data_IF_902340827128
#
_entry.id   IF_902340827128
#
_cell.length_a   1.000
_cell.length_b   1.000
_cell.length_c   1.000
_cell.angle_alpha   90.00
_cell.angle_beta   90.00
_cell.angle_gamma   90.00
#
_symmetry.space_group_name_H-M   'P 1'
#
loop_
_entity.id
_entity.type
_entity.pdbx_description
1 polymer ?
#
# COMPACT_ATOMS: atom_id res chain seq x y z
N UNK A 1 -1.69 18.54 26.82
CA UNK A 1 -2.44 17.38 26.02
C UNK A 1 -4.03 17.40 25.93
N UNK A 2 -4.28 18.14 24.35
CA UNK A 2 -5.93 18.25 24.30
C UNK A 2 -5.47 17.95 22.98
N UNK A 3 -4.55 17.16 22.11
CA UNK A 3 -4.43 16.92 20.86
C UNK A 3 -4.95 15.84 19.98
N UNK A 4 -4.50 14.51 20.88
CA UNK A 4 -5.09 13.65 20.18
C UNK A 4 -6.56 13.30 20.76
N UNK A 5 -7.51 13.29 21.42
CA UNK A 5 -9.27 13.59 21.86
C UNK A 5 -9.31 14.00 20.10
N UNK A 6 -9.31 15.73 20.28
CA UNK A 6 -9.55 16.28 18.91
C UNK A 6 -9.61 15.52 17.76
N UNK A 7 -8.28 15.01 16.93
CA UNK A 7 -8.21 14.83 16.45
C UNK A 7 -8.80 13.01 15.93
N UNK A 8 -9.28 12.32 17.37
CA UNK A 8 -10.19 10.98 17.16
C UNK A 8 -11.33 11.07 16.42
N UNK A 9 -11.69 12.75 18.00
CA UNK A 9 -13.52 13.04 17.45
C UNK A 9 -13.41 13.54 15.73
N UNK A 10 -12.80 14.06 15.33
CA UNK A 10 -13.08 14.73 13.83
C UNK A 10 -12.58 13.63 13.32
N UNK A 11 -11.62 12.77 13.34
CA UNK A 11 -11.72 11.12 12.68
C UNK A 11 -12.65 10.11 12.54
N UNK A 12 -13.62 10.36 14.51
CA UNK A 12 -15.22 9.87 14.30
C UNK A 12 -16.04 10.68 13.71
N UNK A 13 -16.04 12.16 13.64
CA UNK A 13 -17.26 12.85 12.51
C UNK A 13 -17.11 12.55 11.36
N UNK A 14 -15.64 12.39 10.47
CA UNK A 14 -15.69 12.19 9.63
C UNK A 14 -15.78 10.81 8.99
N UNK A 15 -15.56 9.92 9.42
CA UNK A 15 -15.82 8.49 9.20
C UNK A 15 -17.49 8.29 9.54
N UNK A 16 -18.11 9.18 10.15
CA UNK A 16 -19.41 9.24 10.40
C UNK A 16 -20.56 9.88 9.52
N UNK A 17 -19.59 11.14 8.94
CA UNK A 17 -19.84 11.34 7.47
C UNK A 17 -19.94 10.62 5.95
N UNK A 18 -19.00 9.71 6.40
CA UNK A 18 -18.73 8.65 5.13
C UNK A 18 -19.79 7.21 5.49
N UNK A 19 -20.31 6.84 6.50
CA UNK A 19 -20.50 6.36 7.07
C UNK A 19 -22.49 6.46 6.36
N UNK A 20 -22.57 7.66 6.86
CA UNK A 20 -24.06 7.92 6.08
C UNK A 20 -23.76 7.88 4.59
N UNK A 21 -23.04 8.73 4.18
CA UNK A 21 -22.50 8.92 2.52
C UNK A 21 -23.07 6.80 2.14
N UNK A 22 -22.78 6.22 3.11
CA UNK A 22 -22.00 4.72 2.66
C UNK A 22 -23.61 4.34 2.54
N UNK A 23 -24.72 4.43 3.43
CA UNK A 23 -26.35 3.80 3.78
C UNK A 23 -27.09 4.85 2.93
N UNK A 24 -26.40 6.01 2.82
CA UNK A 24 -27.45 6.91 1.30
C UNK A 24 -27.12 6.35 -0.16
N UNK A 25 -26.15 5.61 -0.28
CA UNK A 25 -26.02 4.82 -1.62
C UNK A 25 -26.53 3.29 -1.43
N UNK A 26 -26.91 2.46 -0.56
CA UNK A 26 -27.03 1.81 -0.28
C UNK A 26 -28.21 1.28 -0.87
N UNK A 27 -29.14 2.23 -0.76
CA UNK A 27 -30.86 2.35 -1.18
C UNK A 27 -30.83 2.84 -2.17
N UNK A 28 -30.23 3.08 -3.22
CA UNK A 28 -29.87 3.15 -4.91
C UNK A 28 -29.67 2.28 -5.44
N UNK A 29 -31.12 1.17 -5.72
CA UNK A 29 -30.91 -0.06 -6.23
C UNK A 29 -30.25 -0.37 -7.27
N UNK A 30 -29.31 -1.56 -7.11
CA UNK A 30 -29.28 -2.80 -7.89
C UNK A 30 -29.46 -2.74 -9.45
N UNK A 31 -28.61 -3.04 -10.37
CA UNK A 31 -29.14 -2.76 -11.90
C UNK A 31 -28.19 -1.76 -12.67
N UNK A 32 -27.14 -1.08 -12.28
CA UNK A 32 -26.01 -0.57 -13.28
C UNK A 32 -24.58 -1.37 -13.26
N UNK A 33 -24.43 -2.58 -12.88
CA UNK A 33 -23.60 -3.07 -13.42
C UNK A 33 -23.72 -2.89 -15.28
N UNK A 34 -22.27 -2.61 -15.86
CA UNK A 34 -22.37 -2.14 -17.05
C UNK A 34 -22.46 -0.53 -17.04
N UNK A 35 -21.11 0.21 -17.64
CA UNK A 35 -21.63 1.77 -18.04
C UNK A 35 -21.04 2.87 -16.86
N UNK A 36 -19.98 2.56 -16.44
CA UNK A 36 -18.86 3.62 -15.85
C UNK A 36 -17.13 3.22 -16.72
N UNK A 37 -17.02 3.97 -17.73
CA UNK A 37 -15.96 3.61 -18.92
C UNK A 37 -14.43 2.94 -18.05
N UNK A 38 -13.80 2.37 -19.02
CA UNK A 38 -12.56 2.33 -19.07
C UNK A 38 -11.79 3.18 -18.36
N UNK A 39 -11.99 4.01 -17.18
CA UNK A 39 -11.08 4.79 -16.44
C UNK A 39 -10.63 3.84 -15.61
N UNK A 40 -9.07 3.58 -16.49
CA UNK A 40 -8.21 3.00 -15.27
C UNK A 40 -7.89 3.79 -14.43
N UNK A 41 -8.97 3.72 -13.29
CA UNK A 41 -8.46 4.12 -12.05
C UNK A 41 -6.62 3.71 -11.62
N UNK A 42 -6.28 4.59 -11.97
CA UNK A 42 -4.30 4.40 -11.47
C UNK A 42 -4.19 4.31 -10.10
N UNK A 43 -4.40 2.90 -9.41
CA UNK A 43 -4.70 2.77 -8.28
C UNK A 43 -2.97 3.32 -7.93
N UNK A 44 -1.87 3.00 -8.53
CA UNK A 44 -0.39 3.15 -8.16
C UNK A 44 -0.27 4.67 -8.05
N UNK A 45 -1.33 5.38 -9.33
CA UNK A 45 -1.28 7.22 -9.47
C UNK A 45 -1.66 7.35 -7.65
N UNK A 46 -2.79 7.34 -7.02
CA UNK A 46 -3.33 7.17 -6.05
C UNK A 46 -2.64 7.15 -4.46
N UNK A 47 -2.18 5.82 -4.80
CA UNK A 47 -0.89 5.57 -4.14
C UNK A 47 0.69 6.34 -4.06
N UNK A 48 1.14 6.57 -4.93
CA UNK A 48 2.32 7.50 -5.01
C UNK A 48 1.47 9.21 -4.93
N UNK A 49 0.49 9.64 -4.88
CA UNK A 49 0.09 11.37 -4.32
C UNK A 49 0.03 10.88 -2.85
N UNK A 50 -0.53 10.21 -2.43
CA UNK A 50 -0.51 9.85 -0.89
C UNK A 50 1.01 9.61 0.07
N UNK A 51 2.09 9.07 -1.03
CA UNK A 51 3.03 8.53 0.08
C UNK A 51 4.21 9.70 -0.56
N UNK A 52 3.54 10.76 -1.36
CA UNK A 52 5.12 11.15 -1.60
C UNK A 52 4.13 12.83 -1.78
N UNK A 53 2.85 12.86 -0.86
CA UNK A 53 2.80 14.28 -0.65
C UNK A 53 3.37 15.39 0.38
N UNK A 54 3.69 16.42 0.21
CA UNK A 54 4.94 16.98 0.44
C UNK A 54 3.89 17.51 1.71
N UNK A 55 4.69 17.97 2.75
CA UNK A 55 3.79 19.11 3.68
C UNK A 55 3.73 20.30 3.08
N UNK A 56 2.55 20.66 3.38
CA UNK A 56 2.41 22.47 2.93
C UNK A 56 2.32 23.29 4.18
N UNK A 57 3.42 23.66 4.34
CA UNK A 57 4.13 24.81 5.02
C UNK A 57 3.01 25.88 5.70
N UNK A 58 2.17 26.53 4.41
CA UNK A 58 1.73 27.32 4.74
C UNK A 58 -0.05 27.20 4.59
N UNK A 59 -0.45 25.89 4.69
CA UNK A 59 -1.57 25.61 5.55
C UNK A 59 -1.97 24.77 6.78
N UNK A 60 -0.09 24.36 6.72
CA UNK A 60 -0.38 23.75 8.37
C UNK A 60 -0.94 22.34 8.90
N UNK A 61 -0.66 21.98 9.86
CA UNK A 61 -0.72 20.73 10.08
C UNK A 61 -2.52 20.06 9.94
N UNK A 62 -3.68 20.57 10.58
CA UNK A 62 -4.74 20.62 10.21
C UNK A 62 -5.33 19.91 8.65
N UNK A 63 -4.69 20.85 7.45
CA UNK A 63 -5.19 20.66 6.13
C UNK A 63 -3.87 19.65 5.21
N UNK A 64 -3.03 19.69 6.41
CA UNK A 64 -2.19 18.59 5.43
C UNK A 64 -2.73 17.18 6.08
N UNK A 65 -3.32 16.77 7.15
CA UNK A 65 -4.15 15.86 7.87
C UNK A 65 -5.31 15.47 6.90
N UNK A 66 -6.19 16.62 6.52
CA UNK A 66 -7.36 16.63 5.57
C UNK A 66 -7.03 15.76 4.46
N UNK A 67 -5.75 16.51 3.96
CA UNK A 67 -5.49 16.40 2.12
C UNK A 67 -4.93 14.59 2.67
N UNK A 68 -4.40 14.22 3.19
CA UNK A 68 -3.32 12.92 3.28
C UNK A 68 -4.80 11.88 3.32
N UNK A 69 -5.69 12.52 4.39
CA UNK A 69 -7.29 11.79 4.45
C UNK A 69 -8.12 11.86 3.09
N UNK A 70 -7.59 12.55 2.49
CA UNK A 70 -8.41 12.40 0.95
C UNK A 70 -8.08 11.31 0.03
N UNK A 71 -6.33 11.34 0.21
CA UNK A 71 -5.45 10.64 -0.72
C UNK A 71 -5.47 9.55 -0.12
N UNK A 72 -5.61 9.14 0.99
CA UNK A 72 -5.76 7.68 1.30
C UNK A 72 -7.57 7.06 0.80
N UNK A 73 -8.55 7.66 0.91
CA UNK A 73 -9.40 7.27 0.17
C UNK A 73 -9.34 6.76 -0.84
N UNK A 74 -8.83 7.97 -2.22
CA UNK A 74 -8.63 7.96 -3.38
C UNK A 74 -7.88 6.93 -3.60
N UNK A 75 -6.76 6.44 -2.46
CA UNK A 75 -5.80 5.06 -2.54
C UNK A 75 -6.80 3.89 -2.54
N UNK A 76 -7.14 3.48 -1.15
CA UNK A 76 -7.77 2.56 -0.83
C UNK A 76 -9.05 1.97 -0.65
N UNK A 77 -9.78 3.29 -1.28
CA UNK A 77 -11.00 2.96 -1.51
C UNK A 77 -12.09 2.47 -0.81
N UNK A 78 -12.09 2.06 0.61
CA UNK A 78 -12.59 1.54 1.26
C UNK A 78 -14.39 1.95 1.46
N UNK A 79 -14.91 2.15 0.84
CA UNK A 79 -16.39 2.15 0.11
C UNK A 79 -17.01 0.90 -0.79
N UNK A 80 -15.94 0.78 -1.62
CA UNK A 80 -15.84 -0.63 -2.22
C UNK A 80 -14.52 -1.57 -2.23
N UNK A 81 -13.70 -1.51 -0.99
CA UNK A 81 -12.90 -2.66 -0.81
C UNK A 81 -13.20 -3.33 0.56
N UNK A 82 -13.22 -3.79 0.97
CA UNK A 82 -13.69 -4.91 2.01
C UNK A 82 -11.60 -5.16 2.82
N UNK A 83 -11.79 -5.04 4.23
CA UNK A 83 -10.89 -4.85 5.12
C UNK A 83 -9.85 -6.35 4.51
N UNK A 84 -9.95 -7.27 4.18
CA UNK A 84 -9.05 -8.11 3.43
C UNK A 84 -8.47 -7.75 2.25
N UNK A 85 -9.39 -7.25 1.25
CA UNK A 85 -8.99 -6.18 -0.12
C UNK A 85 -7.95 -5.27 0.03
N UNK A 86 -8.19 -4.38 0.82
CA UNK A 86 -7.44 -3.27 1.58
C UNK A 86 -5.72 -3.64 2.05
N UNK A 87 -5.91 -5.20 2.60
CA UNK A 87 -4.86 -5.75 3.23
C UNK A 87 -3.79 -6.05 2.67
N UNK A 88 -4.34 -6.99 1.02
CA UNK A 88 -4.17 -7.27 -0.08
C UNK A 88 -3.59 -6.01 -1.05
N UNK A 89 -3.62 -5.00 -0.93
CA UNK A 89 -2.99 -3.83 -1.30
C UNK A 89 -1.75 -3.50 -0.38
N UNK A 90 -1.87 -3.62 0.96
CA UNK A 90 -0.72 -3.11 2.11
C UNK A 90 0.27 -3.64 1.79
N UNK A 91 0.01 -5.38 1.94
CA UNK A 91 0.86 -6.60 2.35
C UNK A 91 2.14 -6.36 0.92
N UNK A 92 1.69 -6.92 0.08
CA UNK A 92 2.66 -6.44 -0.62
C UNK A 92 3.24 -5.04 -0.91
N UNK A 93 2.82 -3.97 -1.20
CA UNK A 93 3.51 -2.44 -0.44
C UNK A 93 4.89 -2.59 0.57
N UNK A 94 4.38 -3.51 1.65
CA UNK A 94 5.41 -3.47 2.69
C UNK A 94 6.49 -4.44 2.23
N UNK A 95 5.94 -5.79 2.12
CA UNK A 95 7.04 -6.51 1.35
C UNK A 95 8.10 -6.20 0.46
N UNK A 96 7.85 -5.76 -0.54
CA UNK A 96 8.35 -5.01 -1.84
C UNK A 96 9.21 -4.17 -0.79
N UNK A 97 9.13 -3.81 -0.01
CA UNK A 97 10.13 -2.30 0.71
C UNK A 97 11.38 -2.85 1.42
N UNK A 98 10.79 -4.39 2.20
CA UNK A 98 11.47 -4.97 3.05
C UNK A 98 12.91 -6.13 2.07
N UNK A 99 12.44 -6.65 0.98
CA UNK A 99 13.67 -6.87 -0.04
C UNK A 99 14.53 -6.26 -0.14
N UNK A 100 15.78 -6.82 0.01
CA UNK A 100 16.73 -6.38 -0.82
C UNK A 100 16.71 -5.66 -2.58
N UNK A 101 17.41 -5.03 -2.47
CA UNK A 101 17.47 -3.84 -3.03
C UNK A 101 17.21 -4.41 -4.86
N UNK A 102 18.31 -5.40 -5.11
CA UNK A 102 18.44 -6.37 -6.13
C UNK A 102 17.43 -7.16 -6.26
N UNK A 103 17.03 -7.86 -5.07
CA UNK A 103 15.54 -8.81 -5.35
C UNK A 103 14.32 -7.62 -5.71
N UNK A 104 14.33 -6.96 -4.84
CA UNK A 104 12.84 -5.81 -5.46
C UNK A 104 13.37 -5.21 -6.78
N UNK A 105 14.32 -5.19 -6.90
CA UNK A 105 14.42 -4.37 -8.52
C UNK A 105 13.88 -5.22 -9.34
N UNK A 106 14.53 -6.35 -9.31
CA UNK A 106 13.91 -7.83 -10.18
C UNK A 106 12.42 -8.03 -9.84
N UNK A 107 11.77 -7.77 -9.14
CA UNK A 107 10.62 -8.09 -8.80
C UNK A 107 9.56 -7.13 -9.20
N UNK A 108 9.78 -6.24 -9.09
CA UNK A 108 9.03 -4.97 -9.85
C UNK A 108 9.12 -5.06 -11.25
N UNK A 109 10.15 -5.47 -12.33
CA UNK A 109 10.45 -5.56 -13.41
C UNK A 109 9.25 -7.24 -14.01
N UNK A 110 8.96 -8.06 -13.12
CA UNK A 110 8.11 -8.78 -13.56
C UNK A 110 6.98 -8.46 -13.10
N UNK A 111 6.54 -7.82 -13.29
CA UNK A 111 5.26 -6.98 -13.11
C UNK A 111 4.21 -7.51 -11.90
N UNK A 112 4.27 -8.24 -11.00
CA UNK A 112 3.75 -9.37 -10.08
C UNK A 112 2.47 -9.02 -9.96
N UNK A 113 0.75 -9.80 -10.12
CA UNK A 113 -0.59 -8.97 -10.01
C UNK A 113 -0.51 -9.15 -8.60
N UNK A 114 -0.32 -10.08 -7.65
CA UNK A 114 -0.58 -10.21 -5.99
C UNK A 114 0.80 -10.61 -5.57
N UNK A 115 0.50 -10.95 -4.12
CA UNK A 115 1.57 -11.37 -3.36
C UNK A 115 2.28 -12.48 -3.44
N UNK A 116 0.99 -13.53 -3.91
CA UNK A 116 1.52 -15.35 -4.10
C UNK A 116 2.35 -14.99 -5.24
N UNK A 117 2.18 -14.29 -6.26
CA UNK A 117 3.61 -14.15 -7.69
C UNK A 117 4.65 -14.03 -6.90
N UNK A 118 4.82 -12.50 -6.50
CA UNK A 118 5.76 -11.61 -5.21
C UNK A 118 7.13 -13.01 -4.61
N UNK A 119 5.91 -13.42 -3.78
CA UNK A 119 6.53 -14.49 -2.89
C UNK A 119 6.95 -15.89 -3.55
N UNK A 120 6.67 -16.16 -4.50
CA UNK A 120 7.03 -17.03 -5.52
C UNK A 120 8.18 -16.80 -6.32
N UNK A 121 8.03 -15.51 -6.89
CA UNK A 121 9.55 -15.26 -7.19
C UNK A 121 10.12 -15.45 -6.41
N UNK A 122 10.28 -14.63 -5.57
CA UNK A 122 11.49 -14.64 -4.64
C UNK A 122 12.04 -16.05 -3.58
N UNK A 123 11.13 -16.56 -3.61
CA UNK A 123 11.53 -18.28 -3.29
C UNK A 123 12.44 -18.73 -4.43
N UNK A 124 11.38 -18.65 -5.63
CA UNK A 124 12.01 -19.67 -6.55
C UNK A 124 13.90 -18.82 -6.75
N UNK A 125 13.60 -17.54 -6.71
CA UNK A 125 15.49 -16.79 -6.54
C UNK A 125 16.32 -17.46 -5.44
N UNK A 126 15.73 -17.79 -4.18
CA UNK A 126 16.62 -18.18 -3.40
C UNK A 126 16.93 -19.35 -3.68
N UNK A 127 15.98 -20.64 -3.97
CA UNK A 127 16.34 -21.57 -4.50
C UNK A 127 17.55 -21.88 -5.12
N UNK A 128 17.02 -21.04 -6.16
CA UNK A 128 18.35 -20.92 -7.73
C UNK A 128 19.81 -20.37 -7.07
N UNK A 129 19.99 -19.66 -5.78
CA UNK A 129 21.25 -19.15 -5.32
C UNK A 129 21.68 -20.76 -4.43
N UNK A 130 20.35 -21.14 -3.63
CA UNK A 130 21.18 -22.27 -2.57
C UNK A 130 21.87 -23.27 -3.40
N UNK A 131 21.05 -23.68 -4.74
CA UNK A 131 21.67 -24.59 -5.67
C UNK A 131 22.78 -24.52 -6.04
N UNK A 132 23.44 -23.29 -6.69
CA UNK A 132 24.73 -22.50 -6.99
C UNK A 132 25.50 -22.86 -6.02
N UNK A 133 25.40 -22.28 -4.37
CA UNK A 133 26.02 -22.20 -3.45
C UNK A 133 26.61 -23.46 -3.54
N UNK A 134 26.41 -24.81 -3.16
CA UNK A 134 26.84 -26.02 -3.08
C UNK A 134 28.35 -26.35 -4.18
N UNK A 135 28.46 -25.75 -4.89
CA UNK A 135 29.24 -25.47 -5.83
C UNK A 135 30.51 -25.05 -6.03
N UNK A 136 30.37 -23.77 -5.20
CA UNK A 136 31.65 -23.04 -4.66
C UNK A 136 32.16 -23.31 -2.90
N UNK A 137 32.28 -24.54 -2.41
CA UNK A 137 33.27 -24.78 -1.34
C UNK A 137 34.80 -23.84 -1.26
N UNK A 138 34.48 -22.45 -0.88
CA UNK A 138 35.98 -21.47 -0.94
C UNK A 138 35.62 -20.17 -1.66
N UNK A 139 34.76 -19.28 -0.55
CA UNK A 139 35.01 -18.01 -0.72
C UNK A 139 34.29 -17.18 -1.29
N UNK A 140 32.93 -17.08 -1.31
CA UNK A 140 32.70 -15.39 -0.54
C UNK A 140 31.74 -15.40 0.74
N UNK A 141 31.85 -14.65 1.26
CA UNK A 141 31.00 -14.29 2.22
C UNK A 141 29.32 -14.33 2.61
N UNK A 142 28.94 -14.98 3.33
CA UNK A 142 27.53 -14.75 3.92
C UNK A 142 27.63 -13.44 3.69
N UNK A 143 26.62 -12.93 3.35
CA UNK A 143 25.79 -11.28 3.20
C UNK A 143 25.19 -11.08 4.84
N UNK A 144 26.04 -10.77 5.78
CA UNK A 144 24.95 -10.74 6.96
C UNK A 144 23.59 -9.81 6.43
N UNK A 145 22.29 -10.60 7.00
CA UNK A 145 21.42 -9.48 7.42
C UNK A 145 21.59 -8.91 8.09
N UNK A 146 22.20 -7.39 8.09
CA UNK A 146 22.17 -6.47 8.71
C UNK A 146 20.74 -5.53 9.14
N UNK A 147 20.20 -6.02 10.09
CA UNK A 147 19.10 -5.00 10.46
C UNK A 147 19.99 -3.78 10.18
N UNK A 148 19.22 -3.17 9.54
CA UNK A 148 19.60 -1.55 9.64
C UNK A 148 18.38 -0.90 10.31
N UNK A 149 18.90 0.02 11.11
CA UNK A 149 18.30 1.03 12.04
C UNK A 149 17.25 1.99 10.82
N UNK A 150 16.20 2.29 11.64
CA UNK A 150 15.70 3.25 11.18
C UNK A 150 16.45 4.79 11.74
N UNK A 151 16.69 5.28 10.79
CA UNK A 151 17.33 7.18 11.26
C UNK A 151 16.29 7.50 10.05
#
# INVERSE_FOLDING_TARGET
>A
MLTLNKMMTLSSQILAVYEQDRLLRADASKDRVTILGKEKFNHEASRQNFRCFPYPEKAGPREAVNQLWELCLQWLRPEIHTKEQILELLVPEQFLTILPSEIRIWVKTQHPENIEEVVAMVEDLTQMLEEKGEKREGMLTVIPITRCQVS
#
